data_IF_253279872235
#
_entry.id   IF_253279872235
#
_cell.length_a   1.000
_cell.length_b   1.000
_cell.length_c   1.000
_cell.angle_alpha   90.00
_cell.angle_beta   90.00
_cell.angle_gamma   90.00
#
_symmetry.space_group_name_H-M   'P 1'
#
loop_
_entity.id
_entity.type
_entity.pdbx_description
1 polymer ?
#
# COMPACT_ATOMS: atom_id res chain seq x y z
N UNK A 1 -28.76 -18.93 9.08
CA UNK A 1 -27.84 -18.81 7.92
C UNK A 1 -26.99 -18.20 8.56
N UNK A 2 -26.98 -16.50 9.39
CA UNK A 2 -25.62 -16.04 9.92
C UNK A 2 -24.54 -16.47 10.83
N UNK A 3 -24.92 -17.51 11.69
CA UNK A 3 -24.48 -18.23 12.32
C UNK A 3 -23.35 -19.33 11.73
N UNK A 4 -23.86 -20.06 10.90
CA UNK A 4 -23.49 -21.03 10.13
C UNK A 4 -22.06 -20.44 8.96
N UNK A 5 -22.24 -19.36 8.65
CA UNK A 5 -21.40 -18.58 7.95
C UNK A 5 -20.16 -18.29 8.54
N UNK A 6 -20.18 -17.78 10.10
CA UNK A 6 -19.36 -17.38 10.77
C UNK A 6 -18.48 -18.59 11.93
N UNK A 7 -19.04 -20.08 11.73
CA UNK A 7 -18.54 -20.84 12.19
C UNK A 7 -17.67 -21.40 11.12
N UNK A 8 -17.84 -21.79 9.96
CA UNK A 8 -17.58 -22.22 9.06
C UNK A 8 -16.15 -20.99 8.56
N UNK A 9 -16.92 -20.23 8.46
CA UNK A 9 -15.51 -18.87 7.82
C UNK A 9 -14.45 -19.41 9.06
N UNK A 10 -15.02 -19.48 10.22
CA UNK A 10 -13.19 -18.70 11.40
C UNK A 10 -13.17 -20.49 11.27
N UNK A 11 -13.63 -21.46 10.82
CA UNK A 11 -12.90 -23.05 11.09
C UNK A 11 -12.14 -22.69 9.92
N UNK A 12 -12.23 -21.99 8.56
CA UNK A 12 -11.57 -22.29 7.27
C UNK A 12 -10.57 -21.50 6.80
N UNK A 13 -10.49 -20.15 8.22
CA UNK A 13 -9.94 -19.35 8.61
C UNK A 13 -8.11 -20.15 9.30
N UNK A 14 -9.31 -20.53 10.00
CA UNK A 14 -8.16 -21.55 11.15
C UNK A 14 -7.23 -22.66 10.32
N UNK A 15 -7.97 -23.48 9.31
CA UNK A 15 -6.84 -24.16 8.40
C UNK A 15 -5.89 -23.05 7.41
N UNK A 16 -5.73 -22.07 7.89
CA UNK A 16 -4.55 -21.01 7.06
C UNK A 16 -5.26 -20.97 5.64
N UNK A 17 -6.75 -20.95 5.16
CA UNK A 17 -7.35 -21.01 4.11
C UNK A 17 -7.39 -19.30 4.06
N UNK A 18 -6.93 -19.22 2.44
CA UNK A 18 -7.21 -17.90 2.01
C UNK A 18 -8.23 -17.05 2.19
N UNK A 19 -8.23 -15.91 2.57
CA UNK A 19 -9.90 -15.15 3.48
C UNK A 19 -11.01 -15.11 2.15
N UNK A 20 -10.52 -15.07 0.86
CA UNK A 20 -11.28 -15.30 -0.21
C UNK A 20 -12.17 -16.17 -0.40
N UNK A 21 -11.28 -17.35 0.03
CA UNK A 21 -12.23 -18.74 -0.23
C UNK A 21 -12.60 -18.92 0.82
N UNK A 22 -12.42 -18.52 2.13
CA UNK A 22 -13.30 -18.67 3.86
C UNK A 22 -14.31 -17.93 3.07
N UNK A 23 -14.53 -16.91 2.89
CA UNK A 23 -15.68 -15.75 2.18
C UNK A 23 -16.91 -16.57 1.19
N UNK A 24 -16.27 -17.24 0.40
CA UNK A 24 -16.95 -17.89 -0.59
C UNK A 24 -17.47 -19.23 0.49
N UNK A 25 -16.79 -20.16 0.52
CA UNK A 25 -17.38 -21.47 0.92
C UNK A 25 -18.50 -20.88 1.98
N UNK A 26 -17.85 -20.36 3.40
CA UNK A 26 -18.62 -19.91 4.05
C UNK A 26 -19.98 -19.37 3.90
N UNK A 27 -20.48 -18.67 2.86
CA UNK A 27 -21.44 -18.30 2.29
C UNK A 27 -22.33 -19.12 1.35
N UNK A 28 -21.58 -20.56 1.05
CA UNK A 28 -21.95 -21.27 0.08
C UNK A 28 -22.40 -22.30 0.92
N UNK A 29 -22.07 -22.65 2.28
CA UNK A 29 -22.12 -24.08 3.22
C UNK A 29 -23.65 -23.12 3.49
N UNK A 30 -23.98 -22.02 4.09
CA UNK A 30 -24.74 -21.62 4.81
C UNK A 30 -25.91 -21.30 3.72
N UNK A 31 -25.99 -21.75 2.56
CA UNK A 31 -27.05 -21.29 1.40
C UNK A 31 -27.70 -22.66 1.11
N UNK A 32 -26.53 -23.63 1.70
CA UNK A 32 -26.76 -25.02 0.89
C UNK A 32 -27.46 -25.87 2.15
N UNK A 33 -27.41 -25.15 3.59
CA UNK A 33 -27.95 -26.37 4.49
C UNK A 33 -29.76 -24.94 5.34
N UNK A 34 -29.21 -23.99 4.51
CA UNK A 34 -30.52 -22.72 5.07
C UNK A 34 -31.04 -22.27 4.17
N UNK A 35 -30.93 -22.11 2.70
CA UNK A 35 -31.22 -21.06 1.47
C UNK A 35 -31.94 -21.52 1.10
N UNK A 36 -32.91 -20.79 0.70
CA UNK A 36 -34.43 -20.84 -0.43
C UNK A 36 -34.02 -20.31 -1.73
N UNK A 37 -33.02 -19.43 -1.79
CA UNK A 37 -32.37 -18.68 -2.55
C UNK A 37 -31.85 -20.20 -3.76
N UNK A 38 -32.64 -19.51 -4.87
CA UNK A 38 -32.12 -19.76 -6.21
C UNK A 38 -30.41 -20.23 -6.34
N UNK A 39 -29.67 -21.62 -6.69
CA UNK A 39 -28.01 -21.23 -7.12
C UNK A 39 -28.03 -20.50 -7.99
N UNK A 40 -28.81 -19.83 -8.97
CA UNK A 40 -28.49 -18.72 -10.06
C UNK A 40 -28.03 -17.57 -9.34
N UNK A 41 -28.88 -16.85 -8.44
CA UNK A 41 -28.93 -15.96 -7.93
C UNK A 41 -27.59 -15.89 -7.12
N UNK A 42 -26.92 -16.67 -6.61
CA UNK A 42 -25.81 -16.93 -5.73
C UNK A 42 -24.78 -16.58 -6.84
N UNK A 43 -25.03 -17.31 -7.93
CA UNK A 43 -23.58 -16.95 -8.82
C UNK A 43 -23.55 -16.14 -9.36
N UNK A 44 -24.97 -14.98 -9.78
CA UNK A 44 -25.21 -13.79 -10.09
C UNK A 44 -24.81 -12.48 -8.73
N UNK A 45 -24.51 -12.33 -8.07
CA UNK A 45 -23.72 -11.98 -7.07
C UNK A 45 -22.46 -12.40 -6.42
N UNK A 46 -21.72 -13.48 -7.29
CA UNK A 46 -20.68 -13.74 -7.46
C UNK A 46 -20.11 -12.44 -8.61
N UNK A 47 -20.20 -12.50 -9.58
CA UNK A 47 -20.29 -11.93 -10.24
C UNK A 47 -20.47 -10.31 -10.92
N UNK A 48 -22.04 -9.76 -9.87
CA UNK A 48 -22.31 -8.80 -9.59
C UNK A 48 -20.98 -7.38 -9.61
N UNK A 49 -19.75 -7.79 -8.37
CA UNK A 49 -18.58 -6.81 -8.29
C UNK A 49 -17.84 -6.81 -9.64
N UNK A 50 -17.76 -7.80 -10.47
CA UNK A 50 -16.94 -7.78 -11.79
C UNK A 50 -17.46 -6.58 -13.21
N UNK A 51 -19.11 -6.38 -12.71
CA UNK A 51 -19.58 -5.85 -13.90
C UNK A 51 -19.36 -3.95 -13.24
N UNK A 52 -18.95 -3.74 -12.07
CA UNK A 52 -18.85 -2.54 -11.41
C UNK A 52 -17.66 -1.66 -12.10
N UNK A 53 -17.91 -0.38 -13.08
CA UNK A 53 -16.58 0.04 -13.60
C UNK A 53 -15.63 0.78 -13.05
N UNK A 54 -16.14 1.20 -11.44
CA UNK A 54 -15.03 1.62 -10.00
C UNK A 54 -13.96 0.61 -10.27
N UNK A 55 -14.64 -0.51 -9.97
CA UNK A 55 -13.70 -2.06 -9.91
C UNK A 55 -12.60 -2.19 -10.72
N UNK A 56 -12.91 -1.74 -12.37
CA UNK A 56 -11.83 -1.90 -13.33
C UNK A 56 -10.58 -0.93 -12.70
N UNK A 57 -11.06 0.33 -11.85
CA UNK A 57 -9.66 1.17 -12.19
C UNK A 57 -8.63 0.07 -11.23
N UNK A 58 -8.74 -0.49 -10.36
CA UNK A 58 -8.00 -1.50 -9.27
C UNK A 58 -6.97 -2.36 -10.48
N UNK A 59 -6.97 -3.24 -11.51
CA UNK A 59 -6.22 -3.82 -12.02
C UNK A 59 -5.79 -2.96 -12.77
N UNK A 60 -6.42 -1.75 -13.66
CA UNK A 60 -5.27 -0.44 -14.36
C UNK A 60 -3.93 0.54 -13.20
N UNK A 61 -4.68 0.14 -11.92
CA UNK A 61 -3.40 0.74 -10.47
C UNK A 61 -2.54 -0.28 -10.45
N UNK A 62 -2.70 -1.22 -10.39
CA UNK A 62 -1.94 -2.56 -9.81
C UNK A 62 -0.97 -2.13 -11.47
N UNK A 63 -1.38 -2.50 -12.46
CA UNK A 63 -0.86 -2.44 -13.82
C UNK A 63 0.57 -0.84 -13.66
N UNK A 64 -0.48 -0.13 -13.73
CA UNK A 64 0.62 1.29 -13.48
C UNK A 64 1.69 1.42 -12.45
N UNK A 65 1.29 0.86 -11.18
CA UNK A 65 2.08 0.67 -10.17
C UNK A 65 3.36 -0.59 -10.59
N UNK A 66 3.06 -1.26 -11.25
CA UNK A 66 3.85 -2.41 -11.52
C UNK A 66 4.88 -1.83 -12.83
N UNK A 67 4.08 -0.84 -13.38
CA UNK A 67 5.14 -0.32 -14.39
C UNK A 67 6.25 0.69 -13.99
N UNK A 68 5.62 1.61 -13.04
CA UNK A 68 6.75 2.19 -12.88
C UNK A 68 7.69 1.79 -11.76
N UNK A 69 7.59 0.64 -11.03
CA UNK A 69 8.36 -0.33 -10.57
C UNK A 69 9.20 -0.94 -11.23
N UNK A 70 8.64 -1.23 -12.63
CA UNK A 70 9.35 -2.15 -13.73
C UNK A 70 10.68 -1.14 -14.30
N UNK A 71 10.04 0.47 -14.41
CA UNK A 71 11.10 0.81 -15.29
C UNK A 71 12.24 1.40 -14.18
N UNK A 72 13.02 2.33 -14.66
CA UNK A 72 13.66 4.05 -14.03
C UNK A 72 13.29 4.78 -13.09
N UNK A 73 11.90 4.67 -13.50
CA UNK A 73 11.09 5.93 -12.77
C UNK A 73 10.94 5.23 -11.60
N UNK A 74 10.66 3.85 -10.71
CA UNK A 74 11.00 3.58 -9.58
C UNK A 74 12.02 3.76 -8.90
N UNK A 75 13.35 3.99 -9.23
CA UNK A 75 14.93 4.18 -8.80
C UNK A 75 14.88 5.97 -8.89
N UNK A 76 14.33 6.67 -9.43
CA UNK A 76 14.12 8.02 -9.29
C UNK A 76 13.34 8.77 -8.22
N UNK A 77 12.50 7.69 -8.24
CA UNK A 77 11.16 9.22 -7.23
C UNK A 77 11.70 8.23 -6.04
N UNK A 78 12.57 7.17 -5.83
CA UNK A 78 13.25 6.93 -4.60
C UNK A 78 15.29 7.92 -4.70
N UNK A 79 15.25 8.45 -5.61
CA UNK A 79 16.21 8.99 -5.48
C UNK A 79 15.79 10.44 -4.93
N UNK A 80 14.81 11.07 -5.57
CA UNK A 80 14.19 12.18 -5.32
C UNK A 80 13.60 12.20 -3.64
N UNK A 81 13.51 11.35 -3.33
CA UNK A 81 12.72 11.22 -2.16
C UNK A 81 13.95 11.14 -1.06
N UNK A 82 15.13 10.62 -1.59
CA UNK A 82 16.69 10.45 -0.91
C UNK A 82 17.00 11.90 -1.00
N UNK A 83 16.91 12.95 -2.02
CA UNK A 83 17.35 14.10 -1.73
C UNK A 83 16.87 14.99 -1.05
N UNK A 84 15.29 15.17 -0.77
CA UNK A 84 14.29 15.54 0.43
C UNK A 84 14.89 15.18 1.53
N UNK A 85 14.82 14.05 2.20
CA UNK A 85 14.72 13.56 3.21
C UNK A 85 16.25 13.00 3.76
N UNK A 86 16.69 12.72 3.12
CA UNK A 86 18.27 11.92 3.25
C UNK A 86 18.96 12.70 4.76
N UNK A 87 18.99 13.31 4.27
CA UNK A 87 20.24 14.51 5.04
C UNK A 87 19.37 14.80 6.58
N UNK A 88 18.38 14.16 6.93
CA UNK A 88 18.05 14.44 8.23
C UNK A 88 18.28 12.89 9.25
N UNK A 89 18.50 13.04 10.31
CA UNK A 89 18.17 12.12 11.28
C UNK A 89 17.31 10.88 10.65
N UNK A 90 17.89 9.62 10.79
CA UNK A 90 16.57 8.87 10.24
C UNK A 90 16.37 8.79 8.67
N UNK A 91 17.33 9.45 8.17
CA UNK A 91 17.06 9.68 6.68
C UNK A 91 16.74 8.76 5.69
N UNK A 92 17.03 7.19 6.23
CA UNK A 92 16.76 6.35 5.32
C UNK A 92 15.60 5.98 5.48
N UNK A 93 15.11 6.02 6.62
CA UNK A 93 13.43 5.74 7.12
C UNK A 93 12.35 6.97 6.68
N UNK A 94 13.37 8.33 6.27
CA UNK A 94 12.03 9.17 5.89
C UNK A 94 11.97 8.83 4.33
N UNK A 95 13.00 8.45 3.88
CA UNK A 95 13.12 7.38 2.35
C UNK A 95 12.02 6.85 2.22
N UNK A 96 11.84 5.65 2.87
CA UNK A 96 10.61 4.99 2.32
C UNK A 96 9.65 5.66 3.34
N UNK A 97 9.16 6.57 3.83
CA UNK A 97 7.83 7.54 4.35
C UNK A 97 7.42 8.49 3.00
N UNK A 98 8.42 8.87 2.64
CA UNK A 98 7.81 9.99 1.71
C UNK A 98 7.91 9.07 0.56
N UNK A 99 8.85 7.66 -0.26
CA UNK A 99 8.43 6.63 -1.12
C UNK A 99 7.26 6.18 -1.45
N UNK A 100 6.29 5.78 -0.08
CA UNK A 100 5.47 5.30 0.79
C UNK A 100 4.03 6.23 -0.07
N UNK A 101 4.63 7.57 0.33
CA UNK A 101 3.32 8.72 0.24
C UNK A 101 3.28 8.86 -1.20
N UNK A 102 4.53 8.87 -1.75
CA UNK A 102 4.35 9.48 -3.39
C UNK A 102 3.97 8.31 -4.23
N UNK A 103 4.72 7.11 -4.21
CA UNK A 103 3.98 5.68 -4.62
C UNK A 103 3.14 5.02 -4.31
N UNK A 104 2.34 5.12 -3.03
CA UNK A 104 1.21 4.59 -2.60
C UNK A 104 0.10 5.11 -3.59
N UNK A 105 0.39 6.54 -3.35
CA UNK A 105 -0.93 7.61 -4.54
C UNK A 105 -0.74 6.99 -5.99
N UNK A 106 0.31 5.88 -6.47
CA UNK A 106 -0.51 5.26 -7.52
C UNK A 106 -0.65 3.93 -8.00
N UNK A 107 -0.27 3.00 -6.82
CA UNK A 107 -0.50 1.92 -6.50
C UNK A 107 -1.87 1.71 -6.25
N UNK A 108 -2.13 2.30 -5.21
CA UNK A 108 -3.16 1.92 -4.25
C UNK A 108 -3.04 0.91 -3.50
N UNK A 109 -2.22 0.02 -3.33
CA UNK A 109 -1.68 -1.01 -2.79
C UNK A 109 -0.90 -1.30 -1.78
N UNK A 110 -1.31 -1.42 -0.31
CA UNK A 110 0.10 -1.29 0.85
C UNK A 110 1.30 -2.83 0.33
N UNK A 111 0.28 -3.94 0.11
CA UNK A 111 1.01 -5.05 0.08
C UNK A 111 1.92 -5.31 -1.44
N UNK A 112 1.46 -4.34 -2.64
CA UNK A 112 2.50 -4.05 -3.62
C UNK A 112 3.43 -3.28 -3.52
N UNK A 113 3.10 -2.37 -2.89
CA UNK A 113 4.34 -1.04 -2.38
C UNK A 113 5.45 -2.07 -1.53
N UNK A 114 4.70 -3.00 -0.37
CA UNK A 114 5.62 -3.15 0.56
C UNK A 114 6.74 -4.11 -0.21
N UNK A 115 6.14 -4.88 -1.22
CA UNK A 115 6.68 -5.73 -1.96
C UNK A 115 8.19 -5.02 -2.59
N UNK A 116 7.58 -4.18 -3.68
CA UNK A 116 7.97 -3.39 -4.43
C UNK A 116 9.07 -2.22 -3.94
N UNK A 117 8.88 -1.50 -3.35
CA UNK A 117 10.05 -1.10 -2.28
C UNK A 117 10.80 -1.00 -1.63
N UNK A 118 10.22 -2.73 -0.42
CA UNK A 118 10.87 -3.19 0.26
C UNK A 118 12.33 -4.23 -0.51
N UNK A 119 11.88 -4.43 -1.80
CA UNK A 119 13.04 -4.80 -2.52
C UNK A 119 14.29 -4.28 -2.67
N UNK A 120 13.78 -2.93 -3.13
CA UNK A 120 14.90 -1.70 -3.33
C UNK A 120 15.57 -1.37 -1.88
N UNK A 121 14.62 -1.27 -1.04
CA UNK A 121 15.10 -0.14 0.02
C UNK A 121 15.69 -0.62 1.19
N UNK A 122 15.41 -2.10 1.39
CA UNK A 122 15.61 -2.83 2.28
C UNK A 122 17.26 -2.85 2.10
N UNK A 123 18.00 -3.53 1.05
CA UNK A 123 19.07 -3.93 1.05
C UNK A 123 19.75 -2.74 0.77
N UNK A 124 19.21 -1.39 0.19
CA UNK A 124 20.06 -0.26 0.42
C UNK A 124 20.61 0.40 1.87
N UNK A 125 19.40 0.28 2.51
CA UNK A 125 19.22 0.51 3.54
C UNK A 125 20.15 -0.14 4.75
N UNK A 126 20.36 -1.52 4.64
CA UNK A 126 21.70 -2.27 4.90
C UNK A 126 23.01 -2.02 4.81
N UNK A 127 23.01 -1.52 3.12
CA UNK A 127 24.83 -0.97 2.66
C UNK A 127 25.10 0.09 3.47
N UNK A 128 23.84 1.29 3.70
CA UNK A 128 24.31 2.73 4.48
C UNK A 128 24.27 2.16 5.91
N UNK A 129 24.38 0.70 6.35
CA UNK A 129 24.47 0.60 7.77
C UNK A 129 23.62 0.42 8.94
N UNK A 130 22.02 0.99 8.56
CA UNK A 130 20.56 0.71 9.14
C UNK A 130 20.66 -0.94 9.51
N UNK A 131 20.13 -1.40 10.56
CA UNK A 131 19.92 -2.66 11.10
C UNK A 131 18.57 -3.01 9.71
N UNK A 132 18.47 -4.18 9.19
CA UNK A 132 17.57 -4.53 8.26
C UNK A 132 16.09 -5.13 8.60
N UNK A 133 16.30 -5.59 10.10
CA UNK A 133 14.80 -5.19 11.01
C UNK A 133 14.10 -3.79 11.13
N UNK A 134 15.10 -2.61 11.05
CA UNK A 134 14.42 -1.52 11.13
C UNK A 134 14.11 -1.27 9.60
N UNK A 135 14.71 -1.55 8.58
CA UNK A 135 13.91 -1.43 7.05
C UNK A 135 12.80 -1.85 6.74
N UNK A 136 12.63 -3.48 7.36
CA UNK A 136 11.18 -4.51 7.37
C UNK A 136 10.58 -3.29 8.11
N UNK A 137 10.95 -3.11 9.34
CA UNK A 137 9.80 -2.64 10.11
C UNK A 137 9.18 -1.17 9.50
N UNK A 138 10.15 -0.23 8.72
CA UNK A 138 9.66 0.97 8.49
C UNK A 138 8.73 1.08 7.04
N UNK A 139 9.81 -0.29 5.95
CA UNK A 139 9.00 -0.59 4.70
C UNK A 139 7.24 -1.33 5.20
N UNK A 140 7.03 -1.93 6.10
CA UNK A 140 5.83 -2.63 6.38
C UNK A 140 4.91 -0.85 7.11
N UNK A 141 5.12 -0.66 7.89
CA UNK A 141 4.68 0.52 8.62
C UNK A 141 4.16 1.57 7.31
N UNK A 142 4.78 1.73 6.51
CA UNK A 142 5.09 3.10 5.61
C UNK A 142 4.15 2.90 4.47
N UNK A 143 4.30 2.02 3.97
CA UNK A 143 3.25 1.17 3.33
C UNK A 143 1.83 0.79 3.49
N UNK A 144 1.50 1.14 4.63
CA UNK A 144 -0.44 1.30 4.84
C UNK A 144 -0.65 2.81 4.42
N UNK A 145 0.22 3.60 4.17
CA UNK A 145 -0.19 5.28 3.76
C UNK A 145 -0.48 4.98 1.94
N UNK A 146 -0.46 4.10 1.32
CA UNK A 146 -0.63 3.67 0.10
C UNK A 146 -2.34 3.37 0.21
N UNK A 147 -2.68 2.65 1.62
CA UNK A 147 -4.49 2.37 1.78
C UNK A 147 -4.73 4.00 1.85
N UNK A 148 -4.33 4.81 1.90
CA UNK A 148 -5.22 5.89 2.07
C UNK A 148 -5.11 7.06 1.00
N UNK A 149 -3.87 6.73 0.75
CA UNK A 149 -3.24 8.01 -0.41
C UNK A 149 -4.12 8.06 -1.66
N UNK A 150 -3.94 8.75 -2.56
CA UNK A 150 -4.87 8.78 -3.99
C UNK A 150 -4.64 8.39 -4.98
N UNK A 151 -4.73 7.70 -5.66
CA UNK A 151 -5.51 6.73 -6.18
C UNK A 151 -5.75 5.70 -4.99
N UNK A 152 -6.70 5.25 -4.29
CA UNK A 152 -6.57 4.12 -3.33
C UNK A 152 -7.38 2.83 -3.20
N UNK A 153 -6.75 1.43 -3.54
CA UNK A 153 -8.04 0.53 -3.77
C UNK A 153 -9.02 0.27 -2.91
N UNK A 154 -8.38 -0.01 -1.14
CA UNK A 154 -9.13 0.44 -0.31
C UNK A 154 -10.23 1.26 -0.03
N UNK A 155 -9.88 2.23 -0.67
CA UNK A 155 -11.05 3.62 -0.81
C UNK A 155 -11.86 3.34 -1.90
N UNK A 156 -11.63 2.55 -2.99
CA UNK A 156 -12.80 2.58 -4.52
C UNK A 156 -13.29 1.39 -3.82
N UNK A 157 -12.63 0.65 -2.89
CA UNK A 157 -13.74 -0.55 -2.12
C UNK A 157 -14.64 -0.61 -1.14
N UNK A 158 -14.47 0.75 -0.24
CA UNK A 158 -15.16 1.13 0.52
C UNK A 158 -16.49 1.78 0.14
N UNK A 159 -15.98 2.53 -1.18
CA UNK A 159 -17.01 3.68 -1.36
C UNK A 159 -17.94 2.71 -2.55
N UNK A 160 -17.54 2.03 -3.70
CA UNK A 160 -18.31 1.04 -4.07
C UNK A 160 -19.78 0.43 -3.13
N UNK A 161 -18.96 -0.44 -1.94
CA UNK A 161 -19.69 -0.84 -1.11
C UNK A 161 -20.77 0.03 -0.12
N UNK A 162 -20.28 0.98 -0.24
CA UNK A 162 -21.43 1.99 0.74
C UNK A 162 -21.74 2.86 -0.22
N UNK A 163 -21.87 2.72 -1.44
CA UNK A 163 -22.65 3.79 -2.46
C UNK A 163 -22.49 5.01 -2.14
N UNK A 164 -21.21 5.39 -2.05
CA UNK A 164 -20.16 6.56 -1.78
C UNK A 164 -19.63 7.65 -2.88
N UNK A 165 -19.17 8.41 -2.95
CA UNK A 165 -18.62 9.28 -4.19
C UNK A 165 -17.09 8.78 -3.71
N UNK A 166 -16.08 7.98 -4.64
CA UNK A 166 -14.99 7.92 -4.61
C UNK A 166 -13.92 9.21 -4.86
N UNK A 167 -14.68 10.19 -5.28
CA UNK A 167 -13.80 11.37 -5.66
C UNK A 167 -13.63 11.77 -4.76
N UNK A 168 -14.98 12.23 -3.66
CA UNK A 168 -14.72 12.47 -2.47
C UNK A 168 -14.05 11.69 -1.30
N UNK A 169 -13.96 10.63 -1.06
CA UNK A 169 -13.14 9.81 -0.48
C UNK A 169 -11.99 10.01 -0.99
N UNK A 170 -11.50 10.09 -2.02
CA UNK A 170 -10.11 10.22 -2.18
C UNK A 170 -9.54 11.60 -2.08
N UNK A 171 -10.49 12.58 -1.87
CA UNK A 171 -10.06 14.29 -1.50
C UNK A 171 -10.21 13.63 0.40
N UNK A 172 -11.29 13.55 0.89
CA UNK A 172 -10.81 12.82 2.40
C UNK A 172 -9.82 12.44 2.58
N UNK A 173 -8.96 11.38 2.10
CA UNK A 173 -8.22 10.03 2.15
C UNK A 173 -6.69 11.03 2.46
N UNK A 174 -6.52 12.43 1.62
CA UNK A 174 -5.43 12.68 1.17
C UNK A 174 -4.84 13.67 2.98
N UNK A 175 -5.95 14.21 3.66
CA UNK A 175 -5.24 14.57 4.92
C UNK A 175 -4.84 13.51 5.98
N UNK A 176 -5.55 12.54 6.19
CA UNK A 176 -5.42 11.15 7.15
C UNK A 176 -3.72 10.68 6.33
N UNK A 177 -4.26 10.88 4.99
CA UNK A 177 -2.68 9.72 4.53
C UNK A 177 -1.36 11.16 4.77
N UNK A 178 -1.57 12.00 4.94
CA UNK A 178 -0.34 13.00 5.22
C UNK A 178 -0.18 13.09 6.98
N UNK A 179 -1.34 13.01 7.59
CA UNK A 179 -0.55 13.47 9.10
C UNK A 179 -0.44 11.79 8.79
N UNK A 180 -0.68 10.63 8.78
CA UNK A 180 0.28 9.57 9.00
C UNK A 180 1.83 9.35 8.50
N UNK A 181 1.43 9.93 7.53
CA UNK A 181 3.12 10.34 6.70
C UNK A 181 4.18 11.05 7.49
N UNK A 182 3.88 12.33 8.11
CA UNK A 182 4.74 13.09 9.27
C UNK A 182 4.51 12.49 10.70
N UNK A 183 3.57 11.70 11.35
CA UNK A 183 3.49 10.74 12.33
C UNK A 183 4.97 10.13 12.04
N UNK A 184 4.76 8.85 11.16
CA UNK A 184 6.26 8.28 10.84
C UNK A 184 7.79 8.82 10.18
N UNK A 185 7.37 10.04 9.62
CA UNK A 185 8.91 10.92 9.45
C UNK A 185 9.04 11.60 10.59
N UNK A 186 8.39 11.77 11.56
CA UNK A 186 8.84 12.05 13.16
C UNK A 186 9.04 10.78 14.16
N UNK A 187 8.70 9.39 13.65
CA UNK A 187 9.10 8.14 14.61
C UNK A 187 10.57 7.77 13.95
N UNK A 188 10.71 7.86 12.87
CA UNK A 188 12.02 8.17 12.37
C UNK A 188 13.20 8.81 12.55
N UNK A 189 12.85 9.95 12.71
CA UNK A 189 13.52 11.39 13.34
C UNK A 189 13.94 10.87 14.48
N UNK A 190 13.04 10.41 15.38
CA UNK A 190 13.45 10.46 16.79
C UNK A 190 14.10 9.43 16.92
N UNK A 191 13.70 8.39 16.30
CA UNK A 191 14.52 7.12 16.29
C UNK A 191 16.02 6.87 15.64
N UNK A 192 15.96 7.69 14.63
CA UNK A 192 17.49 8.65 14.33
C UNK A 192 18.36 8.71 14.80
N UNK A 193 17.77 9.78 15.63
CA UNK A 193 18.15 10.66 16.80
C UNK A 193 18.77 10.10 17.65
N UNK A 194 17.76 8.87 18.50
CA UNK A 194 18.05 7.92 19.63
C UNK A 194 19.11 6.70 19.28
N UNK A 195 19.13 6.40 18.05
CA UNK A 195 19.81 5.10 18.05
C UNK A 195 21.35 5.80 17.15
N UNK A 196 21.65 6.79 16.56
CA UNK A 196 22.77 7.93 16.11
C UNK A 196 22.84 6.78 14.50
N UNK A 197 21.45 6.96 14.22
CA UNK A 197 22.08 6.14 12.86
C UNK A 197 22.82 6.59 11.89
N UNK A 198 23.33 6.55 10.90
CA UNK A 198 24.44 7.01 9.88
C UNK A 198 23.35 7.78 8.89
N UNK A 199 24.07 9.17 8.71
CA UNK A 199 23.31 10.28 7.70
C UNK A 199 24.06 10.39 6.09
N UNK A 200 23.19 10.06 5.50
CA UNK A 200 23.36 9.98 3.47
C UNK A 200 24.12 11.44 4.01
N UNK A 201 25.63 11.47 3.74
CA UNK A 201 26.35 12.80 3.30
C UNK A 201 26.50 12.90 1.84
N UNK A 202 25.43 12.80 0.97
CA UNK A 202 25.04 12.85 -0.56
C UNK A 202 24.86 14.74 -0.02
N UNK A 203 26.34 15.22 -1.39
CA UNK A 203 26.16 16.52 -1.57
C UNK A 203 25.73 15.74 -2.83
N UNK A 204 24.41 16.62 -3.07
CA UNK A 204 23.77 16.04 -4.35
C UNK A 204 23.84 17.21 -5.27
N UNK A 205 24.29 17.67 -6.03
CA UNK A 205 24.85 19.07 -6.96
C UNK A 205 24.31 19.18 -7.61
N UNK A 206 23.68 20.28 -8.05
CA UNK A 206 22.68 21.29 -8.91
C UNK A 206 22.43 20.11 -10.31
N UNK A 207 23.04 19.59 -11.03
CA UNK A 207 23.53 18.79 -12.02
C UNK A 207 22.92 17.45 -11.77
N UNK A 208 22.66 17.13 -10.76
CA UNK A 208 22.24 15.78 -10.25
C UNK A 208 20.77 15.39 -10.05
N UNK A 209 20.24 17.07 -9.14
CA UNK A 209 18.86 17.48 -8.83
C UNK A 209 18.18 17.29 -9.95
N UNK A 210 18.72 18.26 -10.81
CA UNK A 210 18.19 18.70 -12.49
C UNK A 210 18.05 17.53 -13.33
N UNK A 211 18.87 16.57 -13.21
CA UNK A 211 18.94 15.11 -14.17
C UNK A 211 18.11 14.02 -13.83
N UNK A 212 17.45 14.45 -12.29
CA UNK A 212 16.72 13.28 -11.50
C UNK A 212 15.45 14.10 -11.77
N UNK A 213 15.13 15.45 -12.12
CA UNK A 213 13.67 15.71 -11.71
C UNK A 213 13.22 16.03 -13.32
N UNK A 214 14.18 16.47 -13.94
CA UNK A 214 13.80 16.65 -15.51
C UNK A 214 12.64 15.30 -16.10
N UNK A 215 13.36 13.87 -15.88
CA UNK A 215 12.84 12.57 -16.42
C UNK A 215 12.07 12.38 -15.66
N UNK A 216 11.65 12.83 -14.61
CA UNK A 216 10.61 11.81 -13.15
C UNK A 216 9.38 12.89 -13.03
N UNK A 217 9.72 13.85 -13.52
CA UNK A 217 7.65 14.76 -13.96
C UNK A 217 7.59 14.52 -15.47
#
# INVERSE_FOLDING_TARGET
MTVNMLISFILLMLMAMPVGYSLVISGWTALSVFGSMPSSMVVMKIFQPTQSFPLLAIPFFVLSGSLMMSGKLGQRLVALASMLVGKYPGGLGQVNVVGSTIFGGVSGSAVAEASALGSMLIPWQKREGYPGAFGAAVTASSSVIAGLMPPSIPLILFATVSNVSIAALFIAGVLPALMLAIGMMTACYVTGKRRNFPRLTLKYTAQEVRSTLIPAL
#
